data_IF_378561849862
#
_entry.id   IF_378561849862
#
_cell.length_a   1.000
_cell.length_b   1.000
_cell.length_c   1.000
_cell.angle_alpha   90.00
_cell.angle_beta   90.00
_cell.angle_gamma   90.00
#
_symmetry.space_group_name_H-M   'P 1'
#
loop_
_entity.id
_entity.type
_entity.pdbx_description
1 polymer ?
#
# COMPACT_ATOMS: atom_id res chain seq x y z
N UNK A 1 55.09 12.52 27.82
CA UNK A 1 54.49 11.26 27.08
C UNK A 1 52.93 11.48 27.09
N UNK A 2 52.69 11.74 26.08
CA UNK A 2 51.52 11.33 25.28
C UNK A 2 50.32 10.59 25.13
N UNK A 3 49.29 11.21 25.79
CA UNK A 3 47.92 11.97 24.96
C UNK A 3 47.71 11.27 23.64
N UNK A 4 47.13 10.35 24.26
CA UNK A 4 46.21 9.10 23.43
C UNK A 4 44.67 9.86 22.98
N UNK A 5 45.27 10.34 22.02
CA UNK A 5 43.88 10.93 21.08
C UNK A 5 43.12 9.80 20.56
N UNK A 6 41.61 10.04 21.80
CA UNK A 6 40.90 9.25 20.93
C UNK A 6 40.31 8.99 19.39
N UNK A 7 40.85 7.73 18.82
CA UNK A 7 40.63 7.68 17.61
C UNK A 7 38.71 7.55 17.53
N UNK A 8 38.48 8.60 17.24
CA UNK A 8 37.54 8.93 16.44
C UNK A 8 37.23 7.39 15.42
N UNK A 9 36.17 6.83 15.26
CA UNK A 9 36.50 5.02 14.18
C UNK A 9 36.05 6.20 12.92
N UNK A 10 37.22 5.98 12.10
CA UNK A 10 37.43 6.19 10.47
C UNK A 10 35.64 6.31 10.18
N UNK A 11 35.15 7.76 9.75
CA UNK A 11 33.64 7.94 8.86
C UNK A 11 33.82 6.80 7.61
N UNK A 12 33.06 5.77 7.79
CA UNK A 12 33.39 4.74 6.71
C UNK A 12 33.15 5.12 5.33
N UNK A 13 34.19 5.24 4.47
CA UNK A 13 34.88 5.92 2.91
C UNK A 13 33.54 5.13 2.55
N UNK A 14 33.14 5.94 1.24
CA UNK A 14 32.30 5.88 0.62
C UNK A 14 32.52 4.61 -0.37
N UNK A 15 32.26 3.78 -0.64
CA UNK A 15 32.44 2.69 -2.05
C UNK A 15 31.94 3.27 -3.45
N UNK A 16 31.97 3.92 -4.09
CA UNK A 16 31.37 4.67 -5.58
C UNK A 16 30.79 5.34 -5.82
N UNK A 17 30.13 5.67 -6.99
CA UNK A 17 29.07 6.70 -7.24
C UNK A 17 28.07 6.89 -6.78
N UNK A 18 27.45 5.41 -6.87
CA UNK A 18 26.13 5.34 -6.06
C UNK A 18 25.67 5.42 -4.82
N UNK A 19 27.06 5.05 -3.80
CA UNK A 19 27.05 5.35 -2.38
C UNK A 19 27.12 6.51 -2.23
N UNK A 20 28.12 7.74 -2.76
CA UNK A 20 27.87 9.23 -2.77
C UNK A 20 26.83 9.75 -3.23
N UNK A 21 26.09 9.00 -3.93
CA UNK A 21 24.52 9.67 -4.87
C UNK A 21 23.22 9.22 -3.77
N UNK A 22 23.32 8.04 -3.48
CA UNK A 22 22.09 7.24 -2.23
C UNK A 22 23.04 7.70 -1.03
N UNK A 23 24.00 8.34 -0.31
CA UNK A 23 24.74 7.87 0.68
C UNK A 23 24.08 6.59 1.98
N UNK A 24 24.44 5.58 0.85
CA UNK A 24 23.77 4.21 1.23
C UNK A 24 25.04 3.77 2.62
N UNK A 25 26.40 4.34 2.90
CA UNK A 25 27.53 3.75 4.04
C UNK A 25 26.98 4.76 5.24
N UNK A 26 26.55 6.10 4.49
CA UNK A 26 26.08 7.22 5.47
C UNK A 26 24.92 7.05 6.17
N UNK A 27 24.05 6.00 5.52
CA UNK A 27 22.61 5.54 6.37
C UNK A 27 22.85 4.53 7.06
N UNK A 28 24.02 3.70 6.93
CA UNK A 28 24.48 2.43 7.52
C UNK A 28 24.43 1.13 6.72
N UNK A 29 23.83 1.60 5.83
CA UNK A 29 23.10 0.48 4.79
C UNK A 29 24.10 0.19 4.05
N UNK A 30 24.50 -1.50 3.54
CA UNK A 30 25.00 -1.39 2.34
C UNK A 30 24.32 -2.02 1.48
N UNK A 31 24.98 -2.64 -0.41
CA UNK A 31 24.78 -2.32 -1.59
C UNK A 31 23.67 -3.48 -1.52
N UNK A 32 24.39 -4.46 -0.88
CA UNK A 32 23.34 -5.93 -0.77
C UNK A 32 22.28 -6.06 0.23
N UNK A 33 21.94 -5.00 1.15
CA UNK A 33 20.89 -5.04 2.13
C UNK A 33 19.90 -4.01 1.15
N UNK A 34 20.24 -2.90 0.70
CA UNK A 34 19.28 -2.12 0.11
C UNK A 34 18.50 -3.29 -1.16
N UNK A 35 19.10 -3.58 -2.24
CA UNK A 35 19.00 -4.79 -3.51
C UNK A 35 17.68 -5.76 -2.42
N UNK A 36 18.09 -6.47 -1.13
CA UNK A 36 17.48 -7.23 -0.92
C UNK A 36 15.96 -6.50 -0.01
N UNK A 37 16.16 -5.24 0.38
CA UNK A 37 15.20 -4.47 1.06
C UNK A 37 14.03 -4.02 -0.27
N UNK A 38 14.42 -3.44 -1.41
CA UNK A 38 14.40 -3.14 -2.52
C UNK A 38 13.32 -4.45 -2.84
N UNK A 39 13.83 -5.92 -3.25
CA UNK A 39 13.23 -7.03 -3.41
C UNK A 39 11.85 -7.54 -2.49
N UNK A 40 12.28 -7.70 -1.42
CA UNK A 40 11.54 -7.94 -0.27
C UNK A 40 9.83 -6.58 -0.58
N UNK A 41 10.65 -5.74 -0.67
CA UNK A 41 9.32 -4.43 -0.71
C UNK A 41 8.61 -4.55 -2.35
N UNK A 42 9.42 -5.26 -3.31
CA UNK A 42 9.05 -5.16 -4.40
C UNK A 42 7.64 -6.68 -4.43
N UNK A 43 8.15 -7.68 -3.79
CA UNK A 43 7.14 -8.82 -3.44
C UNK A 43 5.64 -8.49 -2.68
N UNK A 44 6.14 -7.97 -1.60
CA UNK A 44 4.96 -7.09 -0.83
C UNK A 44 4.13 -6.70 -1.92
N UNK A 45 4.28 -5.19 -2.59
CA UNK A 45 3.73 -4.67 -3.58
C UNK A 45 2.82 -5.41 -4.77
N UNK A 46 3.65 -6.39 -5.37
CA UNK A 46 3.00 -7.43 -6.30
C UNK A 46 1.91 -8.09 -6.13
N UNK A 47 1.29 -8.32 -4.66
CA UNK A 47 -0.28 -9.09 -4.55
C UNK A 47 -1.11 -7.52 -5.01
N UNK A 48 -0.69 -6.10 -4.75
CA UNK A 48 -1.62 -5.50 -5.39
C UNK A 48 -1.92 -5.16 -6.77
N UNK A 49 -0.93 -5.85 -7.63
CA UNK A 49 -0.64 -5.84 -9.44
C UNK A 49 -2.13 -6.95 -9.66
N UNK A 50 -2.32 -7.71 -8.68
CA UNK A 50 -3.33 -9.17 -8.95
C UNK A 50 -4.43 -8.60 -8.61
N UNK A 51 -4.95 -8.27 -7.38
CA UNK A 51 -5.82 -7.99 -6.38
C UNK A 51 -6.69 -6.53 -7.23
N UNK A 52 -5.97 -5.33 -7.83
CA UNK A 52 -6.61 -4.36 -7.94
C UNK A 52 -7.71 -4.78 -9.17
N UNK A 53 -7.35 -5.03 -10.24
CA UNK A 53 -7.52 -5.70 -11.88
C UNK A 53 -9.02 -6.43 -11.58
N UNK A 54 -8.50 -7.44 -10.47
CA UNK A 54 -9.84 -8.38 -9.94
C UNK A 54 -10.92 -8.39 -9.33
N UNK A 55 -10.67 -7.00 -8.84
CA UNK A 55 -11.89 -6.20 -8.03
C UNK A 55 -12.40 -5.53 -8.85
N UNK A 56 -11.62 -4.35 -9.58
CA UNK A 56 -12.05 -3.67 -10.65
C UNK A 56 -12.52 -4.20 -11.89
N UNK A 57 -12.08 -5.46 -12.26
CA UNK A 57 -12.88 -6.28 -13.53
C UNK A 57 -14.54 -6.77 -12.99
N UNK A 58 -14.53 -6.95 -11.93
CA UNK A 58 -15.95 -7.49 -11.61
C UNK A 58 -17.03 -5.94 -11.35
N UNK A 59 -16.38 -5.31 -11.70
CA UNK A 59 -17.46 -3.79 -11.33
C UNK A 59 -17.27 -3.48 -13.00
N UNK A 60 -16.80 -3.83 -13.76
CA UNK A 60 -16.78 -3.63 -15.67
C UNK A 60 -15.61 -3.04 -16.13
N UNK A 61 -14.56 -2.55 -15.46
CA UNK A 61 -13.30 -2.09 -15.84
C UNK A 61 -12.45 -3.02 -16.64
N UNK A 62 -11.97 -2.65 -18.06
CA UNK A 62 -11.16 -3.73 -18.68
C UNK A 62 -10.22 -4.15 -17.66
N UNK A 63 -10.00 -5.26 -17.39
CA UNK A 63 -8.88 -5.66 -16.62
C UNK A 63 -7.46 -5.65 -17.01
N UNK A 64 -7.33 -5.65 -18.05
CA UNK A 64 -6.29 -5.60 -19.27
C UNK A 64 -5.13 -3.87 -18.58
N UNK A 65 -6.19 -3.26 -19.06
CA UNK A 65 -5.96 -1.67 -18.92
C UNK A 65 -5.52 -1.43 -17.61
N UNK A 66 -6.44 -1.66 -16.73
CA UNK A 66 -6.40 -1.23 -15.16
C UNK A 66 -5.23 -1.95 -14.75
N UNK A 67 -4.49 -3.47 -14.84
CA UNK A 67 -3.62 -3.71 -14.86
C UNK A 67 -2.00 -2.78 -15.49
N UNK A 68 -2.08 -2.90 -16.72
CA UNK A 68 -1.33 -1.91 -16.98
C UNK A 68 -0.76 -0.43 -16.27
N UNK A 69 -2.31 -0.17 -16.34
CA UNK A 69 -2.23 1.32 -15.48
C UNK A 69 -1.44 1.44 -14.09
N UNK A 70 -2.12 0.44 -13.20
CA UNK A 70 -1.46 0.03 -12.22
C UNK A 70 0.49 -0.38 -12.19
N UNK A 71 0.84 -1.29 -12.91
CA UNK A 71 1.96 -1.34 -13.08
C UNK A 71 2.69 0.22 -13.92
N UNK A 72 2.32 0.70 -14.26
CA UNK A 72 2.86 2.16 -15.12
C UNK A 72 3.08 2.66 -13.93
N UNK A 73 1.82 3.39 -12.95
CA UNK A 73 1.79 4.16 -11.90
C UNK A 73 2.87 3.67 -10.82
N UNK A 74 2.88 2.77 -10.27
CA UNK A 74 3.25 2.21 -9.06
C UNK A 74 5.03 2.14 -9.69
N UNK A 75 5.07 1.48 -11.14
CA UNK A 75 6.38 1.66 -11.44
C UNK A 75 7.45 3.13 -11.25
N UNK A 76 5.89 3.80 -11.67
CA UNK A 76 6.60 5.42 -12.37
C UNK A 76 6.75 6.09 -11.18
N UNK A 77 5.92 5.97 -10.26
CA UNK A 77 5.70 6.78 -8.84
C UNK A 77 6.82 6.29 -8.14
N UNK A 78 7.23 5.11 -8.02
CA UNK A 78 8.26 4.40 -7.09
C UNK A 78 9.88 4.93 -7.96
N UNK A 79 10.16 4.68 -9.28
CA UNK A 79 11.24 5.49 -9.77
C UNK A 79 10.96 6.73 -9.46
N UNK A 80 10.37 7.55 -9.51
CA UNK A 80 10.31 9.01 -9.09
C UNK A 80 10.57 9.52 -7.65
N UNK A 81 9.95 8.71 -6.86
CA UNK A 81 10.59 9.03 -5.41
C UNK A 81 11.66 8.43 -4.97
N UNK A 82 12.56 7.23 -5.97
CA UNK A 82 13.65 6.42 -5.50
C UNK A 82 14.50 7.49 -6.28
N UNK A 83 14.47 7.87 -7.56
CA UNK A 83 15.30 9.09 -7.94
C UNK A 83 15.64 10.31 -7.35
N UNK A 84 14.51 10.92 -7.59
CA UNK A 84 13.98 12.70 -7.47
C UNK A 84 14.26 12.51 -6.04
N UNK A 85 13.38 12.02 -5.31
CA UNK A 85 13.52 12.59 -3.66
C UNK A 85 14.27 11.99 -2.85
N UNK A 86 15.31 10.87 -3.45
CA UNK A 86 16.15 9.78 -3.06
C UNK A 86 15.63 8.92 -1.30
N UNK A 87 14.04 8.95 -1.02
CA UNK A 87 13.68 8.51 -0.12
C UNK A 87 13.26 6.80 -0.66
N UNK A 88 13.65 5.94 0.33
CA UNK A 88 12.90 4.54 0.33
C UNK A 88 11.53 4.26 0.20
N UNK A 89 10.86 4.90 -0.33
CA UNK A 89 9.44 4.69 -0.36
C UNK A 89 8.77 3.96 -1.60
N UNK A 90 8.07 3.30 -1.53
CA UNK A 90 7.48 2.40 -2.55
C UNK A 90 6.14 3.04 -2.47
N UNK A 91 5.86 3.00 -3.94
CA UNK A 91 4.40 3.98 -4.32
C UNK A 91 3.26 2.94 -4.83
N UNK A 92 2.71 2.26 -3.90
CA UNK A 92 1.72 1.41 -4.77
C UNK A 92 -0.44 2.03 -4.88
N UNK A 93 -1.13 0.56 -5.74
CA UNK A 93 -1.97 1.08 -5.14
C UNK A 93 -3.03 1.31 -4.26
N UNK A 94 -3.63 1.71 -3.72
CA UNK A 94 -4.77 1.86 -2.21
C UNK A 94 -6.02 0.81 -2.37
N UNK A 95 -5.43 -0.07 -2.18
CA UNK A 95 -6.70 -1.66 -2.47
C UNK A 95 -8.16 -1.02 -1.75
N UNK A 96 -8.16 -0.70 -0.60
CA UNK A 96 -9.31 -0.24 0.26
C UNK A 96 -10.02 0.94 -0.67
N UNK A 97 -9.50 1.76 -1.15
CA UNK A 97 -10.35 2.83 -2.37
C UNK A 97 -11.12 2.43 -3.41
N UNK A 98 -9.89 0.92 -4.03
CA UNK A 98 -10.28 0.58 -5.42
C UNK A 98 -11.61 -0.36 -5.15
N UNK A 99 -11.86 -0.85 -3.89
CA UNK A 99 -12.48 -1.74 -3.23
C UNK A 99 -13.91 -0.72 -3.01
N UNK A 100 -13.95 0.18 -2.27
CA UNK A 100 -14.73 0.87 -2.28
C UNK A 100 -15.76 1.97 -3.78
N UNK A 101 -14.26 2.25 -4.43
CA UNK A 101 -15.03 1.98 -5.84
C UNK A 101 -15.47 1.06 -6.96
N UNK A 102 -14.90 0.36 -6.75
CA UNK A 102 -15.36 -1.14 -7.25
C UNK A 102 -17.12 -1.47 -6.92
N UNK A 103 -17.22 -2.24 -5.07
CA UNK A 103 -18.49 -2.29 -4.74
C UNK A 103 -19.08 -1.53 -4.40
N UNK A 104 -18.94 -0.03 -3.88
CA UNK A 104 -19.66 0.67 -2.93
C UNK A 104 -20.00 1.39 -4.42
N UNK A 105 -19.60 2.28 -4.87
CA UNK A 105 -19.97 3.13 -6.03
C UNK A 105 -20.62 2.23 -7.25
N UNK A 106 -19.29 1.85 -7.90
CA UNK A 106 -19.86 1.14 -9.13
C UNK A 106 -20.93 0.38 -9.35
N UNK A 107 -20.69 -0.86 -8.48
CA UNK A 107 -21.81 -1.75 -7.98
C UNK A 107 -22.95 -1.47 -7.26
N UNK A 108 -22.60 -0.94 -5.71
CA UNK A 108 -23.53 -0.74 -4.95
C UNK A 108 -24.80 0.12 -6.03
N UNK A 109 -24.35 1.24 -6.11
CA UNK A 109 -25.03 2.57 -6.90
C UNK A 109 -25.34 2.95 -8.34
N UNK A 110 -24.92 1.95 -8.78
CA UNK A 110 -25.15 2.08 -10.30
C UNK A 110 -24.44 2.84 -11.02
N UNK A 111 -22.99 3.58 -10.67
CA UNK A 111 -22.43 4.64 -11.21
C UNK A 111 -21.66 4.13 -12.31
N UNK A 112 -21.57 4.95 -13.51
CA UNK A 112 -21.09 4.35 -14.76
C UNK A 112 -19.38 4.54 -14.43
N UNK A 113 -19.13 3.51 -15.10
CA UNK A 113 -17.34 3.78 -14.97
C UNK A 113 -16.51 4.59 -15.19
N UNK A 114 -16.83 5.87 -16.22
CA UNK A 114 -16.34 6.90 -16.65
C UNK A 114 -16.61 7.83 -15.17
N UNK A 115 -17.63 8.04 -14.89
CA UNK A 115 -18.18 9.00 -14.15
C UNK A 115 -17.54 8.83 -12.24
N UNK A 116 -17.04 7.54 -12.05
CA UNK A 116 -16.63 6.90 -11.09
C UNK A 116 -14.79 7.28 -10.87
N UNK A 117 -14.20 7.21 -12.51
CA UNK A 117 -12.94 7.62 -12.78
C UNK A 117 -12.53 9.26 -12.84
N UNK A 118 -14.09 9.44 -13.51
CA UNK A 118 -13.99 11.31 -13.40
C UNK A 118 -13.85 11.78 -11.55
N UNK A 119 -14.77 11.42 -10.74
CA UNK A 119 -14.62 11.38 -9.25
C UNK A 119 -13.45 11.54 -9.11
N UNK A 120 -12.94 10.17 -8.75
CA UNK A 120 -11.44 9.76 -8.57
C UNK A 120 -9.84 11.08 -9.09
N UNK A 121 -10.53 10.94 -10.30
CA UNK A 121 -9.16 12.23 -11.14
C UNK A 121 -9.73 13.81 -10.25
N UNK A 122 -10.90 13.63 -9.83
CA UNK A 122 -11.33 15.27 -9.25
C UNK A 122 -10.85 15.41 -8.16
N UNK A 123 -11.16 14.01 -6.95
CA UNK A 123 -10.47 14.09 -6.06
C UNK A 123 -8.74 14.17 -5.72
N UNK A 124 -8.18 13.43 -6.71
CA UNK A 124 -6.65 13.86 -6.77
C UNK A 124 -6.11 15.25 -7.35
N UNK A 125 -6.93 16.19 -7.90
CA UNK A 125 -6.73 17.21 -8.10
C UNK A 125 -6.81 18.11 -7.22
N UNK A 126 -7.82 17.73 -6.39
CA UNK A 126 -8.29 18.63 -5.12
C UNK A 126 -7.41 18.63 -4.08
N UNK A 127 -6.36 17.04 -4.17
CA UNK A 127 -5.89 16.53 -3.05
C UNK A 127 -4.34 16.90 -3.03
N UNK A 128 -4.05 17.20 -4.63
CA UNK A 128 -2.66 17.68 -4.93
C UNK A 128 -2.77 19.43 -4.61
N UNK A 129 -3.91 20.49 -5.10
CA UNK A 129 -3.87 21.56 -4.59
C UNK A 129 -4.35 21.87 -3.18
N UNK A 130 -4.67 20.97 -2.06
CA UNK A 130 -4.54 20.57 -0.75
C UNK A 130 -2.80 20.45 -0.31
N UNK A 131 -2.57 19.88 -1.25
CA UNK A 131 -1.20 18.99 -0.69
C UNK A 131 0.29 20.24 -1.19
N UNK A 132 -0.07 21.20 -2.22
CA UNK A 132 0.68 22.05 -2.58
C UNK A 132 0.77 23.51 -1.84
N UNK A 133 -0.19 23.40 -1.09
CA UNK A 133 -0.94 24.55 -0.82
C UNK A 133 -0.20 24.37 1.32
N UNK A 134 0.51 23.47 1.31
CA UNK A 134 0.99 23.18 3.14
C UNK A 134 -0.39 22.75 4.01
N UNK A 135 -1.62 22.67 3.35
CA UNK A 135 -2.61 22.57 4.55
C UNK A 135 -2.32 21.07 5.24
N UNK A 136 -2.06 19.99 4.19
CA UNK A 136 -1.60 18.78 4.37
C UNK A 136 -0.57 18.68 5.78
N UNK A 137 0.24 19.51 6.14
CA UNK A 137 0.98 19.32 7.23
C UNK A 137 0.53 19.85 8.18
N UNK A 138 -0.75 21.80 7.75
CA UNK A 138 -1.00 21.84 9.53
C UNK A 138 -2.33 21.05 9.67
N UNK A 139 -2.88 19.84 9.01
CA UNK A 139 -4.25 18.82 9.41
C UNK A 139 -2.98 18.04 10.27
N UNK A 140 -2.08 17.41 9.55
CA UNK A 140 -1.15 16.40 10.19
C UNK A 140 -0.99 17.22 11.90
N UNK A 141 -0.48 18.23 12.27
CA UNK A 141 0.07 18.56 13.21
C UNK A 141 -1.08 18.82 14.55
N UNK A 142 -2.17 19.19 13.81
CA UNK A 142 -3.89 19.35 14.33
C UNK A 142 -4.48 18.18 14.78
N UNK A 143 -4.04 16.63 14.02
CA UNK A 143 -4.98 15.72 14.27
C UNK A 143 -4.62 14.83 15.35
N UNK A 144 -5.62 14.97 16.22
CA UNK A 144 -5.44 14.20 17.72
C UNK A 144 -4.84 12.59 17.56
N UNK A 145 -3.98 12.03 17.91
CA UNK A 145 -3.62 10.84 18.12
C UNK A 145 -4.80 9.75 18.36
N UNK A 146 -6.04 10.23 18.74
CA UNK A 146 -6.91 9.05 18.71
C UNK A 146 -7.49 8.84 17.14
N UNK A 147 -7.65 10.05 16.47
CA UNK A 147 -8.13 9.84 15.10
C UNK A 147 -7.36 9.16 14.18
N UNK A 148 -6.07 9.19 14.65
CA UNK A 148 -4.37 8.82 13.64
C UNK A 148 -4.77 7.36 13.91
N UNK A 149 -4.67 6.53 15.30
CA UNK A 149 -5.07 5.02 15.77
C UNK A 149 -6.19 4.66 15.34
N UNK A 150 -7.02 5.27 15.40
CA UNK A 150 -8.41 4.89 14.42
C UNK A 150 -8.71 4.61 13.39
N UNK A 151 -7.71 5.51 12.96
CA UNK A 151 -7.92 5.35 10.99
C UNK A 151 -7.15 4.34 10.78
N UNK A 152 -5.94 4.17 11.31
CA UNK A 152 -5.28 3.08 10.77
C UNK A 152 -5.75 1.75 11.11
N UNK A 153 -6.63 1.22 12.45
CA UNK A 153 -7.18 0.47 12.93
C UNK A 153 -8.74 -0.16 11.87
N UNK A 154 -9.36 1.34 11.26
CA UNK A 154 -10.49 0.96 10.96
C UNK A 154 -9.96 0.76 9.44
N UNK A 155 -8.82 1.20 8.65
CA UNK A 155 -8.46 0.56 7.95
C UNK A 155 -7.50 -0.93 7.61
N UNK A 156 -6.77 -0.85 8.80
CA UNK A 156 -6.70 -2.52 8.34
C UNK A 156 -8.23 -3.95 9.00
N UNK A 157 -8.76 -3.06 9.47
CA UNK A 157 -9.89 -4.09 9.50
C UNK A 157 -11.00 -4.14 8.21
N UNK A 158 -10.72 -3.22 7.76
CA UNK A 158 -11.75 -3.02 6.52
C UNK A 158 -10.81 -3.77 5.51
N UNK A 159 -8.65 -4.48 5.12
CA UNK A 159 -8.41 -4.92 4.47
C UNK A 159 -8.93 -6.09 4.72
N UNK A 160 -8.82 -6.32 5.75
CA UNK A 160 -9.47 -7.92 7.03
C UNK A 160 -11.08 -8.34 6.17
N UNK A 161 -11.72 -7.70 6.51
CA UNK A 161 -13.05 -8.09 5.78
C UNK A 161 -12.88 -8.04 4.55
N UNK A 162 -12.09 -7.46 3.39
CA UNK A 162 -12.15 -7.50 2.14
C UNK A 162 -11.49 -9.29 1.69
N UNK A 163 -10.24 -9.25 2.68
CA UNK A 163 -9.51 -11.02 2.54
C UNK A 163 -10.16 -11.63 3.11
N UNK A 164 -10.87 -11.51 4.33
CA UNK A 164 -12.14 -13.02 4.74
C UNK A 164 -13.24 -13.14 3.64
N UNK A 165 -13.78 -12.38 2.73
CA UNK A 165 -14.75 -12.57 1.89
C UNK A 165 -13.96 -13.06 0.23
N UNK A 166 -12.89 -12.66 -0.06
CA UNK A 166 -12.04 -13.35 -0.86
C UNK A 166 -11.43 -14.72 -0.93
N UNK A 167 -11.28 -15.08 0.31
CA UNK A 167 -10.70 -16.12 1.01
C UNK A 167 -12.00 -17.47 1.27
N UNK A 168 -13.71 -16.48 1.22
CA UNK A 168 -15.01 -17.55 1.81
C UNK A 168 -14.93 -17.57 3.34
N UNK A 169 -14.27 -17.36 4.26
CA UNK A 169 -14.10 -17.00 5.37
C UNK A 169 -15.73 -16.38 6.10
N UNK A 170 -15.91 -14.89 5.36
CA UNK A 170 -16.96 -14.17 5.10
C UNK A 170 -17.50 -14.44 3.84
N UNK A 171 -19.18 -15.10 4.08
CA UNK A 171 -20.02 -14.66 2.94
C UNK A 171 -21.05 -13.77 3.15
N UNK A 172 -21.75 -13.60 2.00
CA UNK A 172 -22.63 -12.64 1.71
C UNK A 172 -24.27 -13.40 2.27
N UNK A 173 -24.65 -13.09 3.63
CA UNK A 173 -26.09 -13.82 3.64
C UNK A 173 -26.96 -12.97 3.20
N UNK A 174 -27.68 -14.47 2.76
CA UNK A 174 -29.08 -14.21 1.92
C UNK A 174 -30.17 -13.65 2.84
N UNK A 175 -30.00 -13.64 3.93
CA UNK A 175 -31.41 -13.51 5.05
C UNK A 175 -31.01 -11.94 5.40
N UNK A 176 -31.84 -11.12 5.50
CA UNK A 176 -32.42 -9.97 5.77
C UNK A 176 -32.41 -9.75 7.19
N UNK A 177 -31.02 -9.08 7.56
CA UNK A 177 -30.82 -8.46 8.96
C UNK A 177 -29.39 -8.65 9.40
N UNK A 178 -28.66 -9.24 8.70
CA UNK A 178 -27.22 -9.51 9.10
C UNK A 178 -26.46 -9.39 7.60
N UNK A 179 -25.45 -8.43 7.15
CA UNK A 179 -25.24 -8.88 6.29
C UNK A 179 -23.53 -9.63 5.83
N UNK A 180 -23.44 -9.87 6.95
CA UNK A 180 -22.26 -10.60 6.80
C UNK A 180 -22.58 -12.39 7.73
N UNK A 181 -22.52 -13.84 6.70
CA UNK A 181 -22.65 -14.79 7.04
C UNK A 181 -20.89 -15.33 7.51
N UNK A 182 -21.24 -16.49 8.12
CA UNK A 182 -19.89 -16.68 8.40
C UNK A 182 -19.52 -18.55 7.33
N UNK A 183 -18.70 -18.36 6.27
CA UNK A 183 -18.24 -19.18 5.85
C UNK A 183 -18.15 -20.44 6.27
N UNK A 184 -17.68 -21.50 5.03
CA UNK A 184 -17.63 -23.28 5.22
C UNK A 184 -15.60 -22.67 5.83
N UNK A 185 -15.53 -23.23 7.03
CA UNK A 185 -14.19 -23.12 7.89
C UNK A 185 -13.55 -24.13 7.54
N UNK A 186 -14.30 -25.72 7.00
CA UNK A 186 -13.21 -26.23 6.52
C UNK A 186 -13.06 -26.24 5.43
N UNK A 187 -13.61 -25.23 4.35
CA UNK A 187 -12.88 -25.01 3.22
C UNK A 187 -11.08 -24.93 3.08
N UNK A 188 -10.95 -25.45 2.28
CA UNK A 188 -9.01 -25.69 1.40
C UNK A 188 -8.83 -23.76 1.86
N UNK A 189 -9.08 -22.99 1.36
CA UNK A 189 -8.96 -21.66 1.15
C UNK A 189 -9.14 -20.97 2.43
N UNK A 190 -9.61 -21.57 3.35
CA UNK A 190 -10.16 -20.94 4.86
C UNK A 190 -9.32 -21.14 5.86
N UNK A 191 -8.62 -22.56 5.45
CA UNK A 191 -7.72 -23.74 6.31
C UNK A 191 -6.70 -22.86 5.99
N UNK A 192 -6.09 -22.86 4.93
CA UNK A 192 -4.66 -21.94 3.86
C UNK A 192 -4.78 -20.86 4.73
N UNK A 193 -5.44 -19.71 5.07
CA UNK A 193 -5.10 -18.54 5.31
C UNK A 193 -5.30 -18.09 6.86
N UNK A 194 -6.26 -19.34 7.39
CA UNK A 194 -5.50 -19.20 9.06
C UNK A 194 -4.21 -19.85 9.37
N UNK A 195 -4.00 -21.23 8.85
CA UNK A 195 -2.17 -21.77 8.79
C UNK A 195 -1.41 -20.78 8.76
N UNK A 196 -1.30 -19.61 7.22
CA UNK A 196 -0.90 -18.48 7.23
C UNK A 196 -0.85 -17.54 7.93
N UNK A 197 -1.77 -17.32 8.88
CA UNK A 197 -2.22 -16.22 9.68
C UNK A 197 -1.19 -16.73 11.14
N UNK A 198 -1.27 -17.97 11.39
CA UNK A 198 -0.36 -18.62 12.44
C UNK A 198 0.53 -18.72 12.37
N UNK A 199 1.29 -19.30 11.03
CA UNK A 199 3.08 -18.83 10.73
C UNK A 199 3.25 -17.94 10.82
N UNK A 200 2.20 -16.50 10.80
CA UNK A 200 3.04 -14.99 10.55
C UNK A 200 3.08 -14.39 12.36
N UNK A 201 1.79 -15.03 13.69
CA UNK A 201 2.11 -14.90 14.59
C UNK A 201 2.88 -15.48 15.23
N UNK A 202 3.39 -16.51 15.27
CA UNK A 202 3.64 -17.95 15.95
C UNK A 202 5.14 -17.94 15.39
#
# INVERSE_FOLDING_TARGET
>A
MSGDILQTPDAPKPQGALDNYFKITARGSTVRQEVLAGLTTFLAMVYSVIVVPGMLGKAGFPPAAVFVATCLVAGFGSLLMGLWANLPMAIGCAISLTAFTAFSLVLGQQISVPVALGAVFLMGVIFTAISVTGVRTWILRNLPMGIAHGTGIGIGLFLLLIAANGVGMVIKNPIEGLPVALGAFTSFPVMMSLLGLAVIFG
#
